data_IF_839705035644
#
_entry.id   IF_839705035644
#
_cell.length_a   1.000
_cell.length_b   1.000
_cell.length_c   1.000
_cell.angle_alpha   90.00
_cell.angle_beta   90.00
_cell.angle_gamma   90.00
#
_symmetry.space_group_name_H-M   'P 1'
#
loop_
_entity.id
_entity.type
_entity.pdbx_description
1 polymer ?
#
# COMPACT_ATOMS: atom_id res chain seq x y z
N UNK A 1 -6.24 7.49 -26.83
CA UNK A 1 -5.70 8.42 -25.30
C UNK A 1 -5.88 7.67 -24.09
N UNK A 2 -4.69 7.44 -23.40
CA UNK A 2 -4.58 6.77 -22.37
C UNK A 2 -3.99 7.72 -21.20
N UNK A 3 -4.94 8.01 -20.32
CA UNK A 3 -4.48 8.64 -18.86
C UNK A 3 -3.83 7.37 -17.88
N UNK A 4 -2.95 8.15 -17.15
CA UNK A 4 -1.97 7.12 -16.58
C UNK A 4 -2.59 7.82 -15.20
N UNK A 5 -2.98 6.85 -14.50
CA UNK A 5 -3.40 7.08 -12.65
C UNK A 5 -2.08 6.55 -12.00
N UNK A 6 -1.44 7.71 -11.45
CA UNK A 6 -0.41 7.41 -10.37
C UNK A 6 -1.12 7.71 -8.64
N UNK A 7 -1.37 6.98 -7.86
CA UNK A 7 -1.77 7.44 -6.61
C UNK A 7 -0.91 7.07 -5.76
N UNK A 8 -0.44 8.27 -4.50
CA UNK A 8 0.65 8.25 -3.45
C UNK A 8 -0.51 7.51 -2.00
N UNK A 9 -0.22 6.60 -1.69
CA UNK A 9 -1.32 5.80 -0.46
C UNK A 9 -0.56 6.88 0.23
N UNK A 10 -1.36 7.40 1.01
CA UNK A 10 -0.58 7.98 2.75
C UNK A 10 -1.95 8.33 3.54
N UNK A 11 -0.85 8.71 4.67
CA UNK A 11 -2.09 8.76 6.08
C UNK A 11 -3.32 9.50 5.80
N UNK A 12 -3.44 10.79 4.93
CA UNK A 12 -4.52 11.21 4.95
C UNK A 12 -5.45 10.91 4.19
N UNK A 13 -5.33 10.19 2.73
CA UNK A 13 -6.02 8.99 2.65
C UNK A 13 -6.43 7.63 2.69
N UNK A 14 -5.54 7.14 3.78
CA UNK A 14 -6.34 6.34 4.59
C UNK A 14 -6.88 6.36 5.81
N UNK A 15 -7.10 7.39 6.43
CA UNK A 15 -7.53 7.86 7.76
C UNK A 15 -9.20 7.44 7.25
N UNK A 16 -9.62 7.45 6.27
CA UNK A 16 -11.35 7.31 6.06
C UNK A 16 -11.34 5.58 6.30
N UNK A 17 -10.66 5.01 6.63
CA UNK A 17 -10.97 3.59 6.52
C UNK A 17 -10.53 3.01 7.96
N UNK A 18 -9.75 3.84 8.40
CA UNK A 18 -9.86 3.50 10.32
C UNK A 18 -8.79 4.20 10.71
N UNK A 19 -8.90 4.55 12.54
CA UNK A 19 -8.35 4.65 13.43
C UNK A 19 -6.21 4.64 12.96
N UNK A 20 -6.74 3.62 12.71
CA UNK A 20 -4.88 2.59 12.51
C UNK A 20 -4.32 3.44 10.94
N UNK A 21 -4.96 4.09 10.46
CA UNK A 21 -4.76 5.29 9.43
C UNK A 21 -3.31 6.01 9.95
N UNK A 22 -3.20 6.67 11.06
CA UNK A 22 -2.28 7.33 11.87
C UNK A 22 -0.81 6.50 11.62
N UNK A 23 -0.57 5.13 11.78
CA UNK A 23 0.87 4.76 11.45
C UNK A 23 1.23 4.93 10.40
N UNK A 24 0.25 4.83 9.22
CA UNK A 24 1.05 5.00 7.55
C UNK A 24 1.72 6.48 7.73
N UNK A 25 2.53 6.59 6.90
CA UNK A 25 3.29 7.92 6.45
C UNK A 25 2.31 9.04 5.63
N UNK A 26 3.13 10.04 5.36
CA UNK A 26 2.15 11.12 4.43
C UNK A 26 1.90 10.43 3.19
N UNK A 27 3.32 9.80 2.78
CA UNK A 27 4.09 8.83 1.65
C UNK A 27 4.24 7.93 2.31
N UNK A 28 3.08 6.66 1.65
CA UNK A 28 3.58 5.14 2.60
C UNK A 28 4.28 4.33 0.89
N UNK A 29 3.27 4.38 0.17
CA UNK A 29 3.73 3.59 -0.93
C UNK A 29 3.09 4.29 -1.98
N UNK A 30 3.24 3.58 -3.73
CA UNK A 30 2.76 3.95 -4.58
C UNK A 30 2.00 3.14 -5.86
N UNK A 31 0.74 3.54 -5.94
CA UNK A 31 0.01 2.93 -6.61
C UNK A 31 -0.46 3.50 -8.16
N UNK A 32 0.36 2.24 -8.72
CA UNK A 32 0.09 2.73 -10.32
C UNK A 32 -0.53 1.98 -11.38
N UNK A 33 -0.67 2.03 -12.41
CA UNK A 33 -2.14 1.06 -13.57
C UNK A 33 -0.78 1.13 -14.10
N UNK A 34 -0.23 0.02 -14.65
CA UNK A 34 0.91 -1.10 -15.51
C UNK A 34 -0.60 -1.46 -16.72
N UNK A 35 -1.06 -0.65 -17.19
CA UNK A 35 -1.61 -1.75 -18.45
C UNK A 35 -3.50 -1.88 -17.66
N UNK A 36 -3.26 -3.51 -17.99
CA UNK A 36 -4.92 -3.70 -16.70
C UNK A 36 -4.12 -4.07 -15.59
N UNK A 37 -2.95 -4.10 -15.09
CA UNK A 37 -2.41 -4.48 -13.76
C UNK A 37 -2.04 -3.37 -12.63
N UNK A 38 -2.73 -3.13 -11.46
CA UNK A 38 -2.14 -2.33 -10.54
C UNK A 38 -1.19 -2.96 -9.76
N UNK A 39 -0.11 -1.90 -10.00
CA UNK A 39 1.28 -2.18 -8.85
C UNK A 39 1.55 -1.46 -7.85
N UNK A 40 1.90 -1.96 -6.39
CA UNK A 40 2.49 -1.36 -5.81
C UNK A 40 3.91 -0.81 -5.70
N UNK A 41 4.45 -0.02 -5.06
CA UNK A 41 5.65 0.06 -5.34
C UNK A 41 6.08 1.14 -3.47
N UNK A 42 7.18 0.61 -3.18
CA UNK A 42 7.12 1.16 -1.72
C UNK A 42 7.97 2.49 -1.88
N UNK A 43 8.03 3.32 -0.80
CA UNK A 43 8.41 4.54 -0.64
C UNK A 43 9.28 4.20 0.22
N UNK A 44 10.59 4.86 -0.02
CA UNK A 44 11.69 4.71 1.09
C UNK A 44 11.84 5.83 2.13
N UNK A 45 12.11 5.54 3.03
CA UNK A 45 12.35 6.51 4.72
C UNK A 45 10.95 6.44 5.18
N UNK A 46 10.10 5.23 5.20
CA UNK A 46 8.99 5.21 6.19
C UNK A 46 8.98 4.68 7.40
N UNK A 47 8.48 5.21 8.46
CA UNK A 47 8.40 4.95 9.95
C UNK A 47 7.97 3.35 9.82
N UNK A 48 7.41 2.74 9.29
CA UNK A 48 6.44 1.84 9.24
C UNK A 48 7.06 1.21 7.90
N UNK A 49 6.89 0.02 7.70
CA UNK A 49 6.97 -0.83 6.62
C UNK A 49 5.88 -0.86 5.89
N UNK A 50 5.96 -0.80 4.41
CA UNK A 50 4.99 -1.07 4.00
C UNK A 50 4.47 -2.68 3.78
N UNK A 51 3.78 -3.18 3.96
CA UNK A 51 3.35 -4.97 3.96
C UNK A 51 2.36 -5.24 3.02
N UNK A 52 3.19 -6.23 1.61
CA UNK A 52 1.64 -6.59 1.07
C UNK A 52 1.17 -8.53 1.57
N UNK A 53 0.38 -8.92 1.71
CA UNK A 53 -0.02 -10.07 2.41
C UNK A 53 1.04 -10.07 3.48
N UNK A 54 0.99 -9.44 4.44
CA UNK A 54 1.83 -9.74 6.00
C UNK A 54 3.39 -9.99 5.82
N UNK A 55 4.01 -9.44 4.53
CA UNK A 55 5.60 -9.41 3.99
C UNK A 55 5.68 -7.77 3.76
N UNK A 56 7.26 -7.40 4.11
CA UNK A 56 8.00 -6.28 3.50
C UNK A 56 7.84 -5.96 2.37
N UNK A 57 7.57 -4.91 1.66
CA UNK A 57 7.60 -4.54 0.21
C UNK A 57 8.90 -3.72 0.27
N UNK A 58 9.68 -4.43 -0.45
CA UNK A 58 11.26 -4.02 -0.68
C UNK A 58 11.46 -3.85 -2.14
N UNK A 59 10.08 -4.31 -3.45
CA UNK A 59 10.82 -3.96 -4.53
C UNK A 59 8.93 -3.95 -4.82
N UNK A 60 8.75 -3.45 -6.23
CA UNK A 60 7.45 -2.92 -6.94
C UNK A 60 6.88 -4.99 -6.39
N UNK A 61 5.50 -4.57 -6.57
CA UNK A 61 4.33 -5.75 -6.76
C UNK A 61 3.12 -5.84 -7.24
N UNK A 62 3.02 -6.38 -8.29
CA UNK A 62 1.95 -6.48 -9.32
C UNK A 62 0.46 -7.14 -8.14
N UNK A 63 -0.30 -6.28 -7.52
CA UNK A 63 -1.24 -6.72 -7.18
C UNK A 63 -2.28 -7.25 -7.70
N UNK A 64 -2.83 -8.16 -6.78
CA UNK A 64 -3.81 -9.38 -7.38
C UNK A 64 -5.29 -9.20 -6.48
N UNK A 65 -6.21 -9.73 -7.05
CA UNK A 65 -7.64 -9.55 -6.44
C UNK A 65 -7.02 -9.83 -5.00
N UNK A 66 -7.30 -9.72 -3.99
CA UNK A 66 -7.88 -10.20 -2.44
C UNK A 66 -6.14 -9.94 -1.84
N UNK A 67 -4.88 -9.14 -2.80
CA UNK A 67 -3.52 -8.63 -2.06
C UNK A 67 -4.33 -7.84 -0.90
N UNK A 68 -3.46 -7.85 0.24
CA UNK A 68 -3.56 -6.88 1.27
C UNK A 68 -2.51 -6.22 1.29
N UNK A 69 -2.96 -4.78 1.34
CA UNK A 69 -1.43 -3.80 1.36
C UNK A 69 -2.13 -3.49 2.90
N UNK A 70 -0.88 -3.38 3.77
CA UNK A 70 -0.67 -2.28 5.22
C UNK A 70 0.28 -2.16 5.27
N UNK A 71 0.18 -1.44 6.90
CA UNK A 71 1.91 -0.58 7.34
C UNK A 71 2.24 -1.48 8.62
N UNK A 72 3.21 -1.93 8.53
CA UNK A 72 3.98 -2.09 10.33
C UNK A 72 5.22 -2.98 10.26
N UNK A 73 5.82 -3.73 10.86
CA UNK A 73 6.80 -4.58 11.09
C UNK A 73 6.58 -6.09 10.94
N UNK A 74 6.69 -6.76 10.26
CA UNK A 74 7.21 -7.93 9.55
C UNK A 74 7.77 -8.57 10.77
N UNK A 75 9.29 -8.37 11.15
CA UNK A 75 9.72 -8.71 12.18
C UNK A 75 9.28 -8.82 13.42
N UNK A 76 7.81 -8.57 13.83
CA UNK A 76 7.21 -7.71 14.84
C UNK A 76 5.55 -8.94 15.10
N UNK A 77 5.28 -9.19 13.78
CA UNK A 77 4.04 -10.00 12.96
C UNK A 77 3.15 -8.76 13.05
N UNK A 78 3.53 -7.69 12.90
CA UNK A 78 2.51 -5.90 13.58
C UNK A 78 1.99 -6.10 12.23
N UNK A 79 0.68 -5.69 11.64
CA UNK A 79 0.26 -5.26 10.70
C UNK A 79 -0.95 -4.56 11.17
N UNK A 80 -1.28 -3.35 10.45
CA UNK A 80 -1.90 -2.24 10.83
C UNK A 80 -2.81 -1.81 9.54
N UNK A 81 -4.15 -1.62 9.34
CA UNK A 81 -4.71 -1.32 8.59
C UNK A 81 -4.74 -1.58 7.51
N UNK A 82 -5.00 -3.26 7.29
CA UNK A 82 -5.04 -4.08 5.99
C UNK A 82 -6.09 -3.79 4.88
N UNK A 83 -5.87 -3.31 4.05
CA UNK A 83 -6.60 -2.95 3.08
C UNK A 83 -6.61 -3.73 1.78
N UNK A 84 -7.84 -4.14 1.33
CA UNK A 84 -8.12 -5.51 0.53
C UNK A 84 -7.79 -5.05 -1.39
N UNK A 85 -7.01 -5.69 -1.65
CA UNK A 85 -7.51 -4.70 -3.36
C UNK A 85 -7.83 -5.69 -4.41
N UNK A 86 -9.27 -4.90 -4.61
CA UNK A 86 -10.43 -5.13 -5.60
C UNK A 86 -10.23 -4.49 -6.79
N UNK A 87 -9.89 -4.86 -8.41
CA UNK A 87 -9.91 -5.12 -9.28
C UNK A 87 -11.61 -4.96 -9.74
N UNK A 88 -12.28 -3.88 -10.06
CA UNK A 88 -13.53 -4.15 -11.25
C UNK A 88 -13.27 -4.52 -12.24
#
# INVERSE_FOLDING_TARGET
>A
MKIGVRTELGKALVRQFGADGEFWDDRQCLLERSGRQWVVSPVAGTTNETLVNGKTLTASHALRQGDQIAVGRQTKGVVKLPLTARGR
#
